data_IF_868580344623
#
_entry.id   IF_868580344623
#
_cell.length_a   1.000
_cell.length_b   1.000
_cell.length_c   1.000
_cell.angle_alpha   90.00
_cell.angle_beta   90.00
_cell.angle_gamma   90.00
#
_symmetry.space_group_name_H-M   'P 1'
#
loop_
_entity.id
_entity.type
_entity.pdbx_description
1 polymer ?
#
# COMPACT_ATOMS: atom_id res chain seq x y z
N UNK A 1 1.44 -2.54 14.37
CA UNK A 1 1.27 -1.92 13.03
C UNK A 1 1.46 -2.97 11.97
N UNK A 2 0.48 -2.91 10.76
CA UNK A 2 0.59 -4.07 9.74
C UNK A 2 1.51 -3.15 8.74
N UNK A 3 2.60 -3.92 8.60
CA UNK A 3 3.74 -3.59 7.12
C UNK A 3 3.34 -4.24 5.80
N UNK A 4 2.91 -4.30 4.65
CA UNK A 4 2.83 -5.11 3.63
C UNK A 4 4.14 -5.47 3.39
N UNK A 5 5.01 -4.63 2.78
CA UNK A 5 6.28 -4.83 2.72
C UNK A 5 7.25 -4.47 3.95
N UNK A 6 8.59 -5.02 3.86
CA UNK A 6 9.63 -4.54 4.32
C UNK A 6 10.64 -3.04 3.96
N UNK A 7 11.27 -2.53 4.28
CA UNK A 7 12.14 -1.07 4.15
C UNK A 7 12.79 -1.67 3.32
N UNK A 8 13.40 -2.80 2.80
CA UNK A 8 14.26 -3.22 2.10
C UNK A 8 13.91 -3.83 0.77
N UNK A 9 12.55 -4.28 0.98
CA UNK A 9 11.90 -4.51 -0.56
C UNK A 9 11.28 -2.94 -0.87
N UNK A 10 11.20 -2.13 0.05
CA UNK A 10 10.71 -0.85 -0.64
C UNK A 10 11.94 -0.10 -1.55
N UNK A 11 12.97 -0.15 -0.68
CA UNK A 11 14.55 0.49 -1.66
C UNK A 11 14.70 -0.34 -2.71
N UNK A 12 14.49 -1.05 -2.51
CA UNK A 12 14.31 -2.35 -4.03
C UNK A 12 14.01 -1.66 -5.15
N UNK A 13 12.49 -1.56 -4.77
CA UNK A 13 11.44 -0.91 -5.92
C UNK A 13 12.16 0.52 -6.07
N UNK A 14 12.03 1.23 -5.65
CA UNK A 14 12.62 2.93 -5.83
C UNK A 14 14.02 3.08 -5.88
N UNK A 15 14.50 1.78 -5.82
CA UNK A 15 16.22 2.07 -6.48
C UNK A 15 17.08 3.16 -5.38
N UNK A 16 16.59 3.01 -3.78
CA UNK A 16 17.32 3.69 -2.87
C UNK A 16 18.77 3.08 -2.64
N UNK A 17 19.94 3.35 -2.85
CA UNK A 17 20.80 2.60 -2.18
C UNK A 17 21.39 2.82 -0.94
N UNK A 18 21.37 4.29 -0.41
CA UNK A 18 21.75 4.79 0.90
C UNK A 18 20.62 4.71 1.87
N UNK A 19 20.68 4.92 3.28
CA UNK A 19 20.01 5.44 4.25
C UNK A 19 19.31 6.63 4.71
N UNK A 20 19.44 6.70 4.02
CA UNK A 20 19.19 8.73 4.14
C UNK A 20 17.37 8.50 3.41
N UNK A 21 16.81 9.13 5.00
CA UNK A 21 15.41 9.11 4.48
C UNK A 21 14.96 7.34 4.63
N UNK A 22 15.13 6.41 5.42
CA UNK A 22 14.75 5.51 5.82
C UNK A 22 13.39 5.36 6.33
N UNK A 23 13.73 6.37 7.71
CA UNK A 23 12.43 7.23 8.79
C UNK A 23 11.06 7.33 8.25
N UNK A 24 11.17 8.05 6.87
CA UNK A 24 10.49 8.67 6.24
C UNK A 24 9.84 7.57 4.98
N UNK A 25 10.27 6.79 5.12
CA UNK A 25 10.30 5.16 4.23
C UNK A 25 9.65 4.34 4.60
N UNK A 26 10.05 4.32 6.01
CA UNK A 26 9.00 3.43 6.92
C UNK A 26 7.70 3.96 7.08
N UNK A 27 7.32 4.93 7.45
CA UNK A 27 6.38 5.92 7.68
C UNK A 27 5.56 5.37 6.61
N UNK A 28 5.89 6.11 5.22
CA UNK A 28 5.25 5.72 3.88
C UNK A 28 4.70 4.59 3.83
N UNK A 29 5.59 3.45 4.42
CA UNK A 29 5.01 1.87 3.89
C UNK A 29 4.15 1.62 5.23
N UNK A 30 4.07 2.11 6.83
CA UNK A 30 3.44 2.10 7.25
C UNK A 30 1.66 2.55 7.33
N UNK A 31 1.93 4.11 6.62
CA UNK A 31 0.92 4.92 6.47
C UNK A 31 0.32 4.07 5.11
N UNK A 32 0.34 3.86 3.54
CA UNK A 32 0.14 3.10 2.74
C UNK A 32 -0.24 1.82 2.93
N UNK A 33 0.35 1.08 4.03
CA UNK A 33 -0.34 -0.20 4.71
C UNK A 33 -1.54 -0.26 5.04
N UNK A 34 -1.74 0.65 6.27
CA UNK A 34 -3.06 1.31 6.57
C UNK A 34 -4.14 1.77 6.08
N UNK A 35 -3.88 2.38 4.81
CA UNK A 35 -4.54 2.87 3.57
C UNK A 35 -5.22 1.30 2.93
N UNK A 36 -3.96 0.71 2.05
CA UNK A 36 -4.62 -0.34 1.70
C UNK A 36 -5.44 -1.24 2.12
N UNK A 37 -5.24 -1.60 3.49
CA UNK A 37 -6.49 -2.50 4.46
C UNK A 37 -7.30 -1.61 4.60
N UNK A 38 -7.40 -0.96 4.56
CA UNK A 38 -8.51 0.12 4.72
C UNK A 38 -9.28 0.26 3.25
N UNK A 39 -9.07 0.42 2.14
CA UNK A 39 -9.42 0.35 1.37
C UNK A 39 -9.98 -1.28 0.74
N UNK A 40 -9.46 -2.57 0.91
CA UNK A 40 -9.76 -3.32 0.88
C UNK A 40 -10.97 -4.18 1.58
N UNK A 41 -11.05 -3.61 2.84
CA UNK A 41 -12.63 -3.61 3.64
C UNK A 41 -12.56 -5.26 4.43
N UNK A 42 -13.82 -5.62 3.71
CA UNK A 42 -13.75 -7.15 3.69
C UNK A 42 -12.98 -8.03 3.42
N UNK A 43 -12.32 -7.47 2.20
CA UNK A 43 -11.32 -9.11 1.69
C UNK A 43 -9.94 -8.40 2.89
N UNK A 44 -9.72 -7.51 3.84
CA UNK A 44 -8.40 -7.72 4.60
C UNK A 44 -8.57 -9.18 4.86
N UNK A 45 -9.79 -9.72 5.81
CA UNK A 45 -9.46 -11.28 6.01
C UNK A 45 -8.18 -12.46 5.01
N UNK A 46 -8.68 -12.17 3.79
CA UNK A 46 -7.68 -12.57 3.01
C UNK A 46 -6.03 -12.32 2.63
N UNK A 47 -6.03 -10.96 3.36
CA UNK A 47 -4.74 -10.97 3.88
C UNK A 47 -4.04 -10.59 5.20
N UNK A 48 -4.53 -10.19 6.27
CA UNK A 48 -4.30 -10.29 7.55
C UNK A 48 -5.56 -11.37 8.29
N UNK A 49 -5.05 -12.00 9.10
CA UNK A 49 -5.37 -13.02 10.32
C UNK A 49 -5.66 -12.62 11.48
N UNK A 50 -6.81 -13.26 11.82
CA UNK A 50 -7.58 -12.99 12.99
C UNK A 50 -6.61 -12.27 14.41
N UNK A 51 -5.49 -13.03 14.29
CA UNK A 51 -4.14 -12.54 15.00
C UNK A 51 -3.59 -11.39 14.56
N UNK A 52 -3.79 -10.81 13.63
CA UNK A 52 -2.95 -9.58 13.05
C UNK A 52 -2.07 -9.86 12.08
N UNK A 53 -1.76 -10.86 12.14
CA UNK A 53 -0.55 -12.06 10.88
C UNK A 53 -1.14 -11.72 9.33
N UNK A 54 0.11 -11.50 8.80
CA UNK A 54 -0.24 -11.51 7.40
C UNK A 54 -0.40 -13.28 7.03
N UNK A 55 -1.41 -13.17 5.95
CA UNK A 55 -1.34 -14.53 5.16
C UNK A 55 -0.97 -14.80 4.20
N UNK A 56 -0.07 -15.58 3.90
CA UNK A 56 0.80 -16.10 2.25
C UNK A 56 -0.21 -16.31 1.29
N UNK A 57 -0.08 -15.83 -0.11
CA UNK A 57 -1.00 -16.07 -1.30
C UNK A 57 -1.45 -15.29 -2.11
N UNK A 58 -1.96 -15.46 -3.09
CA UNK A 58 -2.02 -14.59 -3.71
C UNK A 58 -2.96 -12.97 -3.63
N UNK A 59 -3.71 -13.17 -3.25
CA UNK A 59 -4.28 -11.83 -2.39
C UNK A 59 -2.96 -10.59 -1.71
N UNK A 60 -1.99 -11.43 -0.46
CA UNK A 60 -1.28 -10.68 -0.15
C UNK A 60 -0.04 -10.33 -0.91
N UNK A 61 0.20 -10.73 -2.62
CA UNK A 61 1.16 -10.66 -3.25
C UNK A 61 0.13 -9.40 -4.01
N UNK A 62 -0.94 -9.32 -4.28
CA UNK A 62 -1.54 -8.20 -5.04
C UNK A 62 -1.51 -7.32 -4.60
N UNK A 63 -1.38 -7.13 -2.82
CA UNK A 63 -1.44 -5.91 -1.85
C UNK A 63 -0.31 -5.49 -1.94
N UNK A 64 1.09 -6.30 -1.91
CA UNK A 64 1.97 -5.86 -2.03
C UNK A 64 2.92 -5.24 -3.15
N UNK A 65 2.33 -5.45 -4.02
CA UNK A 65 2.65 -4.71 -5.53
C UNK A 65 2.41 -3.80 -5.35
N UNK A 66 0.72 -3.42 -5.01
CA UNK A 66 0.01 -2.58 -5.27
C UNK A 66 0.47 -1.16 -3.86
N UNK A 67 0.80 -1.72 -2.92
CA UNK A 67 1.90 -1.31 -1.57
C UNK A 67 3.31 -0.30 -2.55
N UNK A 68 3.82 -0.91 -3.33
CA UNK A 68 5.07 -0.81 -3.73
C UNK A 68 5.00 0.70 -4.63
N UNK A 69 3.55 -0.03 -5.69
CA UNK A 69 3.22 1.24 -6.91
C UNK A 69 2.82 2.63 -6.08
N UNK A 70 1.92 2.92 -4.58
CA UNK A 70 2.06 3.66 -3.96
C UNK A 70 3.02 4.09 -3.33
N UNK A 71 3.90 3.61 -3.06
CA UNK A 71 5.12 4.41 -2.33
C UNK A 71 6.09 4.88 -3.82
N UNK A 72 5.82 4.75 -4.66
CA UNK A 72 7.02 4.93 -5.78
C UNK A 72 6.28 6.43 -6.53
N UNK A 73 4.50 6.25 -6.65
CA UNK A 73 3.76 7.41 -6.62
C UNK A 73 4.08 8.77 -5.68
N UNK A 74 4.23 8.45 -4.38
CA UNK A 74 4.52 9.09 -3.17
C UNK A 74 5.95 9.48 -3.09
N UNK A 75 6.98 8.75 -3.71
CA UNK A 75 8.03 9.53 -3.80
C UNK A 75 8.48 10.34 -5.08
N UNK A 76 7.63 10.68 -6.17
CA UNK A 76 7.53 11.44 -7.21
C UNK A 76 6.56 12.59 -6.90
N UNK A 77 5.41 12.23 -5.67
CA UNK A 77 4.57 13.22 -5.59
C UNK A 77 4.53 13.77 -3.64
N UNK A 78 5.83 14.45 -3.48
CA UNK A 78 5.99 14.33 -1.91
C UNK A 78 4.85 15.43 -1.73
N UNK A 79 4.86 16.55 -2.63
CA UNK A 79 4.01 18.00 -2.12
C UNK A 79 2.84 18.02 -2.38
N UNK A 80 2.20 16.80 -3.19
CA UNK A 80 1.02 16.81 -4.30
C UNK A 80 1.24 17.41 -5.49
N UNK A 81 2.31 17.19 -6.20
CA UNK A 81 2.51 17.56 -7.14
C UNK A 81 1.37 16.99 -8.91
N UNK A 82 0.89 16.05 -8.36
CA UNK A 82 -0.25 15.47 -9.18
C UNK A 82 -1.75 15.26 -8.64
N UNK A 83 -2.06 16.44 -8.08
CA UNK A 83 -3.19 16.44 -7.24
C UNK A 83 -4.40 16.13 -8.01
N UNK A 84 -4.65 17.04 -9.10
CA UNK A 84 -5.29 17.21 -9.82
C UNK A 84 -5.83 15.97 -10.76
N UNK A 85 -4.99 14.84 -10.64
CA UNK A 85 -4.76 13.21 -11.16
C UNK A 85 -5.66 12.56 -10.42
N UNK A 86 -6.19 13.05 -8.91
CA UNK A 86 -6.49 12.25 -8.05
C UNK A 86 -7.81 12.56 -8.01
N UNK A 87 -8.80 11.29 -7.47
CA UNK A 87 -9.78 12.15 -7.19
C UNK A 87 -10.50 11.70 -5.38
N UNK A 88 -10.75 12.53 -4.56
CA UNK A 88 -11.28 12.70 -3.32
C UNK A 88 -11.58 11.29 -2.99
N UNK A 89 -10.94 10.77 -1.81
CA UNK A 89 -10.81 9.13 -1.11
C UNK A 89 -10.67 8.51 -2.16
N UNK A 90 -10.17 8.27 -3.30
CA UNK A 90 -9.60 7.46 -4.19
C UNK A 90 -8.14 6.92 -3.99
N UNK A 91 -7.43 5.96 -4.36
CA UNK A 91 -6.25 5.31 -4.51
C UNK A 91 -6.39 5.72 -6.06
N UNK A 92 -4.84 5.84 -6.16
CA UNK A 92 -4.41 5.60 -8.22
C UNK A 92 -4.60 4.47 -8.84
N UNK A 93 -5.23 5.13 -9.84
CA UNK A 93 -5.81 3.74 -10.44
C UNK A 93 -4.50 2.78 -10.48
N UNK A 94 -3.55 2.69 -11.09
CA UNK A 94 -2.76 2.15 -10.99
C UNK A 94 -1.85 1.07 -9.98
N UNK A 95 -2.97 1.44 -8.38
CA UNK A 95 -3.03 0.84 -7.48
C UNK A 95 -4.36 0.08 -7.51
N UNK A 96 -5.24 0.56 -7.60
CA UNK A 96 -6.60 -0.14 -7.46
C UNK A 96 -6.45 -1.38 -8.58
N UNK A 97 -6.35 -1.13 -9.81
CA UNK A 97 -6.00 -2.07 -11.07
C UNK A 97 -5.59 -3.38 -10.16
N UNK A 98 -4.89 -3.62 -9.33
CA UNK A 98 -4.28 -4.56 -9.00
C UNK A 98 -5.01 -5.60 -7.33
N UNK A 99 -5.86 -4.50 -7.01
CA UNK A 99 -6.83 -5.03 -5.58
C UNK A 99 -8.50 -4.46 -5.44
N UNK A 100 -8.98 -4.05 -6.97
CA UNK A 100 -10.23 -3.47 -6.86
C UNK A 100 -11.31 -4.61 -6.77
N UNK A 101 -10.81 -5.61 -6.47
CA UNK A 101 -11.56 -7.17 -6.50
C UNK A 101 -11.79 -8.04 -5.31
N UNK A 102 -10.81 -7.36 -4.66
CA UNK A 102 -9.95 -7.53 -3.37
C UNK A 102 -11.52 -6.67 -2.13
N UNK A 103 -11.55 -5.71 -3.03
CA UNK A 103 -12.62 -4.32 -2.36
C UNK A 103 -14.04 -5.14 -1.81
N UNK A 104 -14.45 -5.24 -0.62
CA UNK A 104 -15.81 -6.13 -0.52
C UNK A 104 -16.74 -4.43 0.53
N UNK A 105 -17.30 -4.33 -0.24
CA UNK A 105 -18.31 -3.06 0.59
C UNK A 105 -18.62 -3.61 1.67
N UNK A 106 -18.68 -3.22 2.99
CA UNK A 106 -19.55 -3.63 3.99
C UNK A 106 -20.85 -2.92 4.18
N UNK A 107 -21.81 -3.35 3.43
CA UNK A 107 -23.21 -2.74 3.89
C UNK A 107 -23.54 -2.53 5.74
N UNK A 108 -23.04 -1.08 6.13
CA UNK A 108 -23.29 -1.07 7.87
C UNK A 108 -24.80 -0.90 7.93
#
# INVERSE_FOLDING_TARGET
MIELVTLQQAKEHLRIDEGAGDDDLELKIQSGSAALLSYIQGGRELVVSSDGNLIEGEPLKRVQGALLILLGYLDRNRNGEEEEKLKQGELPLSVTMLIYDLRRPTII
#
